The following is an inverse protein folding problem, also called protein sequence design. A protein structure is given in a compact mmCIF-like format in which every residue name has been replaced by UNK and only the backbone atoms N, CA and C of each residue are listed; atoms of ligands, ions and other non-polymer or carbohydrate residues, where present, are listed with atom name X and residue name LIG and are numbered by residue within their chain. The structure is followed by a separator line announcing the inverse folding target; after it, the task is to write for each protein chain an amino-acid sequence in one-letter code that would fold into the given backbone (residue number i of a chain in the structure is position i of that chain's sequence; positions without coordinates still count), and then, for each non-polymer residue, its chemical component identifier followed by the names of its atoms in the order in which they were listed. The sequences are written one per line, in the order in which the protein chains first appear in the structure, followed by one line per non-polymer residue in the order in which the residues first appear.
data_IF_945077901830
#
_entry.id   IF_945077901830
#
_cell.length_a   1.000
_cell.length_b   1.000
_cell.length_c   1.000
_cell.angle_alpha   90.00
_cell.angle_beta   90.00
_cell.angle_gamma   90.00
#
_symmetry.space_group_name_H-M   'P 1'
#
loop_
_entity.id
_entity.type
_entity.pdbx_description
1 polymer ?
#
# COMPACT_ATOMS: atom_id res chain seq x y z
N UNK A 1 -16.12 -33.38 38.64
CA UNK A 1 -16.47 -32.33 37.15
C UNK A 1 -16.03 -30.79 37.15
N UNK A 2 -15.83 -30.57 35.76
CA UNK A 2 -15.67 -29.25 35.82
C UNK A 2 -14.86 -28.70 36.72
N UNK A 3 -13.51 -28.53 35.38
CA UNK A 3 -12.38 -27.20 35.41
C UNK A 3 -12.28 -26.21 34.50
N UNK A 4 -12.39 -25.18 35.04
CA UNK A 4 -12.42 -23.36 34.21
C UNK A 4 -11.54 -23.75 33.20
N UNK A 5 -11.50 -23.02 32.32
CA UNK A 5 -10.93 -22.46 31.08
C UNK A 5 -9.99 -21.51 31.30
N UNK A 6 -8.85 -21.72 31.40
CA UNK A 6 -7.38 -20.41 31.53
C UNK A 6 -7.63 -19.30 30.31
N UNK A 7 -7.17 -18.10 30.12
CA UNK A 7 -7.61 -16.84 29.41
C UNK A 7 -6.75 -17.40 28.36
N UNK A 8 -6.89 -16.78 27.00
CA UNK A 8 -6.57 -16.65 25.97
C UNK A 8 -4.94 -15.67 25.82
N UNK A 9 -3.90 -16.50 26.16
CA UNK A 9 -2.94 -15.23 25.46
C UNK A 9 -2.92 -15.09 24.10
N UNK A 10 -2.61 -14.42 23.37
CA UNK A 10 -2.22 -14.02 21.84
C UNK A 10 -1.14 -14.21 21.46
N UNK A 11 -1.39 -15.45 20.57
CA UNK A 11 0.44 -16.25 20.24
C UNK A 11 0.61 -15.87 19.31
N UNK A 12 1.10 -15.13 18.56
CA UNK A 12 2.43 -14.73 17.38
C UNK A 12 2.35 -15.95 16.66
N UNK A 13 2.40 -16.02 15.25
CA UNK A 13 2.51 -17.56 15.06
C UNK A 13 4.13 -17.77 14.81
N UNK A 14 4.39 -18.93 15.08
CA UNK A 14 5.76 -19.60 15.65
C UNK A 14 6.94 -19.26 14.23
N UNK A 15 6.65 -18.89 13.52
CA UNK A 15 7.72 -18.76 11.69
C UNK A 15 8.47 -17.68 12.62
N UNK A 16 7.97 -16.46 13.04
CA UNK A 16 8.99 -15.62 13.72
C UNK A 16 10.16 -15.67 13.81
N UNK A 17 10.27 -17.06 14.45
CA UNK A 17 11.49 -17.31 15.00
C UNK A 17 12.96 -17.67 14.21
N UNK A 18 11.99 -17.83 12.71
CA UNK A 18 13.11 -18.14 11.87
C UNK A 18 13.93 -17.00 11.27
N UNK A 19 13.97 -16.15 11.92
CA UNK A 19 14.84 -14.73 11.00
C UNK A 19 16.09 -14.66 11.44
N UNK A 20 16.85 -16.19 11.65
CA UNK A 20 18.30 -16.01 13.13
C UNK A 20 18.81 -15.59 11.98
N UNK A 21 19.16 -15.66 10.74
CA UNK A 21 20.27 -15.64 9.62
C UNK A 21 20.42 -13.84 9.49
N UNK A 22 21.49 -12.94 10.00
CA UNK A 22 21.39 -11.48 9.86
C UNK A 22 21.05 -11.00 8.54
N UNK A 23 21.90 -11.89 7.39
CA UNK A 23 21.51 -11.23 6.23
C UNK A 23 19.93 -10.87 5.73
N UNK A 24 19.49 -11.92 6.23
CA UNK A 24 17.38 -11.67 5.84
C UNK A 24 16.86 -10.47 6.79
N UNK A 25 17.61 -10.58 7.80
CA UNK A 25 17.12 -9.68 8.41
C UNK A 25 17.26 -7.80 7.92
N UNK A 26 18.44 -8.22 7.56
CA UNK A 26 19.19 -6.62 6.92
C UNK A 26 18.44 -6.19 5.52
N UNK A 27 18.00 -7.42 4.98
CA UNK A 27 17.42 -7.50 3.95
C UNK A 27 15.88 -6.79 3.64
N UNK A 28 15.30 -7.31 4.70
CA UNK A 28 13.67 -7.39 4.99
C UNK A 28 13.86 -6.22 5.66
N UNK A 29 14.28 -5.40 6.18
CA UNK A 29 14.76 -4.30 7.04
C UNK A 29 14.81 -2.89 5.94
N UNK A 30 15.26 -3.28 5.09
CA UNK A 30 16.20 -2.37 3.57
C UNK A 30 15.17 -2.27 2.75
N UNK A 31 14.43 -3.47 2.92
CA UNK A 31 13.02 -3.67 1.53
C UNK A 31 12.31 -2.43 1.25
N UNK A 32 11.33 -2.18 2.53
CA UNK A 32 10.37 -1.10 1.57
C UNK A 32 11.13 0.57 1.89
N UNK A 33 10.61 0.71 -0.03
CA UNK A 33 11.19 2.14 -0.31
C UNK A 33 10.81 3.16 0.44
N UNK A 34 11.51 4.44 1.02
CA UNK A 34 11.11 5.85 2.24
C UNK A 34 11.50 6.90 1.44
N UNK A 35 10.46 7.62 1.34
CA UNK A 35 10.86 9.15 0.87
C UNK A 35 9.77 9.72 1.57
N UNK A 36 9.98 10.95 1.55
CA UNK A 36 8.77 11.67 2.25
C UNK A 36 7.69 12.34 1.45
N UNK A 37 6.85 12.66 2.19
CA UNK A 37 5.50 13.52 0.86
C UNK A 37 5.65 13.79 0.07
N UNK A 38 5.26 13.85 -0.87
CA UNK A 38 5.34 14.60 -2.51
C UNK A 38 6.61 13.96 -3.13
N UNK A 39 7.56 13.54 -2.59
CA UNK A 39 9.29 12.83 -3.20
C UNK A 39 8.75 11.61 -4.44
N UNK A 40 9.37 12.20 -5.19
CA UNK A 40 9.34 10.69 -6.42
C UNK A 40 10.71 10.24 -6.30
N UNK A 41 9.27 8.89 -7.05
CA UNK A 41 10.59 7.48 -6.51
C UNK A 41 11.10 7.77 -8.21
N UNK A 42 12.72 7.78 -7.85
CA UNK A 42 13.56 7.54 -8.45
C UNK A 42 13.14 6.26 -9.47
N UNK A 43 13.94 5.89 -10.53
CA UNK A 43 14.74 4.81 -11.52
C UNK A 43 15.46 3.83 -10.61
N UNK A 44 16.39 4.82 -9.42
CA UNK A 44 16.93 3.58 -8.44
C UNK A 44 16.08 2.96 -7.33
N UNK A 45 15.31 4.09 -7.28
CA UNK A 45 14.42 3.48 -5.79
C UNK A 45 13.61 1.88 -6.48
N UNK A 46 13.00 2.46 -7.34
CA UNK A 46 12.13 1.22 -8.22
C UNK A 46 12.85 0.34 -8.84
N UNK A 47 14.45 0.27 -9.56
CA UNK A 47 15.33 -0.79 -9.60
C UNK A 47 14.48 -0.83 -10.86
N UNK A 48 14.56 0.24 -11.70
CA UNK A 48 13.42 0.23 -13.25
C UNK A 48 14.73 -0.93 -14.52
N UNK A 49 15.89 -0.94 -13.97
CA UNK A 49 16.59 -1.62 -15.25
C UNK A 49 16.58 -3.21 -15.26
N UNK A 50 16.16 -3.04 -14.04
CA UNK A 50 15.95 -4.92 -13.47
C UNK A 50 14.12 -5.46 -13.97
N UNK A 51 13.62 -4.63 -13.69
CA UNK A 51 12.13 -4.53 -13.83
C UNK A 51 11.60 -4.53 -15.42
N UNK A 52 12.36 -3.79 -16.74
CA UNK A 52 12.27 -3.50 -17.43
C UNK A 52 12.83 -4.63 -18.71
N UNK A 53 14.27 -5.94 -17.78
CA UNK A 53 14.53 -6.42 -18.23
C UNK A 53 13.59 -7.54 -18.28
N UNK A 54 13.21 -7.64 -16.71
CA UNK A 54 12.14 -8.85 -16.07
C UNK A 54 10.84 -8.52 -17.36
N UNK A 55 10.30 -7.91 -17.77
CA UNK A 55 9.25 -7.39 -18.31
C UNK A 55 9.60 -7.60 -20.05
N UNK A 56 10.47 -6.95 -20.42
CA UNK A 56 11.08 -7.19 -21.89
C UNK A 56 11.42 -8.20 -22.07
N UNK A 57 11.49 -9.66 -21.38
CA UNK A 57 11.94 -10.97 -21.85
C UNK A 57 11.29 -11.35 -22.94
N UNK A 58 11.31 -12.03 -23.99
CA UNK A 58 10.55 -12.85 -25.53
C UNK A 58 10.19 -13.97 -25.11
N UNK A 59 11.09 -14.79 -23.69
CA UNK A 59 11.32 -16.32 -23.58
C UNK A 59 9.49 -16.59 -23.59
N UNK A 60 9.08 -16.83 -24.42
CA UNK A 60 7.92 -17.67 -24.26
C UNK A 60 7.79 -19.12 -23.58
N UNK A 61 7.89 -18.99 -22.47
CA UNK A 61 8.23 -20.72 -21.68
C UNK A 61 8.30 -21.12 -20.16
N UNK A 62 6.57 -20.20 -20.36
CA UNK A 62 5.82 -20.19 -18.97
C UNK A 62 3.86 -20.97 -19.73
N UNK A 63 3.88 -21.93 -19.15
CA UNK A 63 2.10 -22.43 -18.74
C UNK A 63 1.73 -21.06 -18.42
N UNK A 64 0.69 -20.71 -19.52
CA UNK A 64 -0.76 -19.94 -19.44
C UNK A 64 -1.98 -20.83 -18.77
N UNK A 65 -2.24 -20.49 -17.19
CA UNK A 65 -3.49 -21.22 -16.66
C UNK A 65 -4.42 -20.86 -17.18
N UNK A 66 -4.91 -19.67 -17.94
CA UNK A 66 -5.79 -19.68 -18.23
C UNK A 66 -5.99 -19.95 -19.81
N UNK A 67 -5.25 -20.42 -20.47
CA UNK A 67 -4.78 -20.83 -21.94
C UNK A 67 -5.94 -22.66 -21.64
N UNK A 68 -6.49 -23.11 -22.67
CA UNK A 68 -6.69 -24.44 -23.02
C UNK A 68 -6.60 -25.05 -23.48
N UNK A 69 -4.55 -24.86 -23.39
CA UNK A 69 -4.06 -25.50 -24.23
C UNK A 69 -2.53 -25.17 -23.83
N UNK A 70 -1.35 -25.53 -24.04
CA UNK A 70 -0.07 -26.16 -23.21
C UNK A 70 0.56 -24.48 -23.78
N UNK A 71 0.21 -23.71 -24.67
CA UNK A 71 0.64 -22.28 -24.97
C UNK A 71 1.41 -21.63 -23.92
N UNK A 72 2.82 -22.05 -24.01
CA UNK A 72 3.95 -20.94 -23.31
C UNK A 72 3.81 -19.60 -23.65
N UNK A 73 3.80 -18.88 -22.58
CA UNK A 73 4.01 -16.91 -22.37
C UNK A 73 4.72 -16.76 -21.73
N UNK A 74 5.40 -15.64 -22.37
CA UNK A 74 6.37 -14.68 -21.52
C UNK A 74 6.26 -14.38 -19.92
N UNK A 75 6.95 -14.01 -19.32
CA UNK A 75 6.53 -13.64 -17.84
C UNK A 75 5.93 -12.41 -17.69
N UNK A 76 5.88 -11.10 -18.55
CA UNK A 76 5.22 -10.27 -18.38
C UNK A 76 4.25 -10.44 -18.78
N UNK A 77 3.60 -11.10 -19.39
CA UNK A 77 1.79 -11.82 -20.28
C UNK A 77 1.43 -12.85 -18.95
N UNK A 78 2.25 -13.63 -18.55
CA UNK A 78 1.75 -14.43 -17.43
C UNK A 78 1.55 -13.50 -16.23
N UNK A 79 2.16 -12.64 -15.92
CA UNK A 79 2.05 -11.93 -14.25
C UNK A 79 1.31 -10.70 -14.79
N UNK A 80 1.20 -9.82 -16.30
CA UNK A 80 -0.41 -9.19 -16.41
C UNK A 80 -1.55 -10.25 -16.23
N UNK A 81 -1.52 -11.03 -17.27
CA UNK A 81 -2.76 -12.14 -17.57
C UNK A 81 -3.79 -12.71 -15.50
N UNK A 82 -2.33 -12.97 -14.84
CA UNK A 82 -2.62 -12.92 -13.51
C UNK A 82 -2.99 -11.68 -12.96
N UNK A 83 -3.19 -10.43 -13.07
CA UNK A 83 -3.48 -9.60 -12.40
C UNK A 83 -4.58 -9.22 -13.27
N UNK A 84 -4.65 -9.33 -14.03
CA UNK A 84 -5.99 -8.87 -14.84
C UNK A 84 -7.52 -9.96 -14.60
N UNK A 85 -6.83 -11.37 -14.42
CA UNK A 85 -7.89 -12.39 -14.19
C UNK A 85 -8.60 -11.89 -12.17
N UNK A 86 -7.76 -11.48 -11.69
CA UNK A 86 -7.88 -11.43 -10.30
C UNK A 86 -9.16 -10.57 -10.00
N UNK A 87 -10.09 -11.22 -8.73
CA UNK A 87 -11.16 -11.00 -8.64
C UNK A 87 -11.52 -9.33 -8.32
N UNK A 88 -10.23 -9.23 -7.23
CA UNK A 88 -10.25 -7.64 -7.15
C UNK A 88 -9.59 -6.58 -7.62
N UNK A 89 -9.38 -7.27 -8.84
CA UNK A 89 -9.07 -6.25 -10.23
C UNK A 89 -10.29 -5.69 -10.77
N UNK A 90 -10.43 -4.09 -10.44
CA UNK A 90 -11.59 -3.35 -10.77
C UNK A 90 -11.65 -2.96 -12.14
N UNK A 91 -13.02 -2.91 -12.57
CA UNK A 91 -13.54 -3.13 -14.08
C UNK A 91 -12.74 -2.06 -15.06
N UNK A 92 -12.79 -0.45 -14.17
CA UNK A 92 -11.83 0.26 -14.66
C UNK A 92 -10.63 -0.04 -14.58
N UNK A 93 -10.01 -0.97 -14.31
CA UNK A 93 -8.30 -1.19 -14.63
C UNK A 93 -8.16 -1.95 -15.60
N UNK A 94 -8.77 -3.06 -15.85
CA UNK A 94 -9.01 -4.11 -16.65
C UNK A 94 -9.36 -2.97 -18.03
N UNK A 95 -10.61 -2.44 -17.90
CA UNK A 95 -10.24 -1.56 -19.27
C UNK A 95 -9.09 -1.06 -19.84
N UNK A 96 -8.50 -0.21 -18.92
CA UNK A 96 -7.29 0.58 -19.18
C UNK A 96 -6.12 -0.27 -19.82
N UNK A 97 -6.12 -1.39 -19.30
CA UNK A 97 -4.89 -2.47 -19.19
C UNK A 97 -5.32 -2.34 -20.74
N UNK A 98 -6.77 -3.05 -21.33
CA UNK A 98 -6.83 -3.09 -22.64
C UNK A 98 -6.62 -2.02 -23.82
N UNK A 99 -7.14 -1.17 -23.62
CA UNK A 99 -6.88 0.21 -24.38
C UNK A 99 -5.16 0.51 -24.19
N UNK A 100 -4.63 0.51 -23.17
CA UNK A 100 -3.56 0.85 -23.39
C UNK A 100 -2.60 -0.16 -22.70
N UNK A 101 -1.89 -1.32 -23.98
CA UNK A 101 -1.06 -2.51 -23.26
C UNK A 101 0.16 -1.88 -22.63
N UNK A 102 0.40 -0.88 -22.89
CA UNK A 102 1.42 0.09 -21.72
C UNK A 102 1.81 -0.02 -20.36
N UNK A 103 0.41 0.59 -20.63
CA UNK A 103 -0.11 0.73 -19.18
C UNK A 103 -0.13 -0.81 -18.44
N UNK A 104 -0.05 -1.66 -18.82
CA UNK A 104 -0.41 -2.80 -17.97
C UNK A 104 1.27 -3.39 -17.92
N UNK A 105 2.00 -2.77 -18.33
CA UNK A 105 3.21 -3.43 -18.09
C UNK A 105 3.74 -2.25 -16.52
N UNK A 106 3.56 -1.17 -16.68
CA UNK A 106 3.70 -0.09 -15.90
C UNK A 106 3.02 -0.58 -14.40
N UNK A 107 1.59 -0.83 -14.65
CA UNK A 107 1.42 -1.32 -13.61
C UNK A 107 1.59 -2.60 -12.89
N UNK A 108 1.76 -3.81 -13.94
CA UNK A 108 2.52 -4.97 -13.56
C UNK A 108 3.87 -4.36 -12.75
N UNK A 109 4.88 -3.77 -13.17
CA UNK A 109 6.00 -3.17 -12.73
C UNK A 109 5.41 -2.76 -10.75
N UNK A 110 5.07 -2.11 -10.52
CA UNK A 110 4.37 -1.61 -9.60
C UNK A 110 3.89 -2.43 -8.68
N UNK A 111 3.35 -3.51 -9.26
CA UNK A 111 2.67 -4.94 -8.78
C UNK A 111 3.26 -5.69 -8.67
N UNK A 112 4.63 -5.72 -8.88
CA UNK A 112 5.84 -7.23 -8.49
C UNK A 112 6.34 -6.29 -7.76
N UNK A 113 6.85 -4.64 -7.40
CA UNK A 113 7.49 -4.48 -6.50
C UNK A 113 6.46 -4.76 -5.26
N UNK A 114 4.99 -4.04 -5.46
CA UNK A 114 4.27 -4.29 -3.89
C UNK A 114 4.12 -5.49 -3.66
N UNK A 115 4.45 -6.62 -4.23
CA UNK A 115 4.43 -7.99 -4.06
C UNK A 115 5.50 -8.47 -3.23
N UNK A 116 6.81 -8.12 -3.94
CA UNK A 116 7.68 -8.49 -2.82
C UNK A 116 8.38 -7.60 -1.81
N UNK A 117 7.67 -6.60 -1.93
CA UNK A 117 7.48 -5.60 -0.08
C UNK A 117 8.26 -4.32 -0.59
N UNK A 118 8.85 -3.98 -1.57
CA UNK A 118 9.39 -2.88 -2.00
C UNK A 118 8.57 -1.88 -1.88
N UNK A 119 7.56 -1.53 -2.27
CA UNK A 119 6.21 -0.84 -1.96
C UNK A 119 5.50 -1.41 -0.95
N UNK A 120 5.09 0.12 -0.17
CA UNK A 120 4.25 0.12 1.04
C UNK A 120 3.28 0.28 0.70
N UNK A 121 2.02 -0.30 1.76
CA UNK A 121 0.64 -0.16 1.57
C UNK A 121 0.35 1.15 2.07
N UNK A 122 1.02 1.94 2.71
CA UNK A 122 1.27 3.46 2.64
C UNK A 122 0.96 4.91 1.11
N UNK A 123 1.99 4.10 0.42
CA UNK A 123 1.94 5.08 -0.73
C UNK A 123 0.70 4.98 -1.44
N UNK A 124 0.59 6.06 -1.67
CA UNK A 124 -0.70 6.44 -2.92
C UNK A 124 0.58 6.91 -4.39
N UNK A 125 -0.53 6.71 -5.67
CA UNK A 125 0.25 7.31 -6.98
C UNK A 125 -1.04 7.98 -7.18
N UNK A 126 -1.31 9.08 -6.85
CA UNK A 126 -2.63 10.28 -6.64
C UNK A 126 -2.54 10.62 -5.52
N UNK A 127 -1.77 12.73 -6.32
CA UNK A 127 -1.97 13.95 -5.67
C UNK A 127 -3.14 13.92 -4.87
N UNK A 128 -4.30 13.78 -4.93
CA UNK A 128 -6.39 14.11 -4.61
C UNK A 128 -5.83 13.25 -3.01
N UNK A 129 -5.30 12.96 -2.55
CA UNK A 129 -5.60 11.58 -1.51
C UNK A 129 -5.61 13.27 -0.27
N UNK A 130 -6.76 13.28 0.29
CA UNK A 130 -7.43 13.73 1.72
C UNK A 130 -6.62 13.03 2.93
N UNK A 131 -6.48 12.43 2.94
CA UNK A 131 -5.85 11.23 4.70
C UNK A 131 -4.30 11.35 4.86
N UNK A 132 -4.26 11.87 6.14
CA UNK A 132 -3.05 12.04 6.62
C UNK A 132 -2.22 11.06 6.75
N UNK A 133 -2.29 9.38 6.75
CA UNK A 133 -2.09 7.99 6.88
C UNK A 133 -1.30 7.50 5.73
N UNK A 134 -1.27 8.31 4.28
CA UNK A 134 -0.65 8.22 3.59
C UNK A 134 0.29 8.96 2.92
N UNK A 135 1.08 8.29 2.07
CA UNK A 135 2.16 9.16 1.06
C UNK A 135 1.81 9.58 0.05
N UNK A 136 1.77 10.50 -0.98
CA UNK A 136 1.91 10.45 -2.45
C UNK A 136 3.24 10.40 -2.57
N UNK A 137 3.52 9.20 -3.75
CA UNK A 137 4.81 8.73 -4.53
C UNK A 137 4.57 9.13 -6.12
N UNK A 138 5.10 10.19 -6.76
CA UNK A 138 5.01 10.28 -7.88
C UNK A 138 5.96 9.00 -8.28
N UNK A 139 6.01 8.82 -9.08
CA UNK A 139 6.71 7.28 -10.17
C UNK A 139 6.64 7.53 -11.47
N UNK A 140 7.54 8.26 -11.70
CA UNK A 140 7.82 8.76 -13.14
C UNK A 140 8.21 7.91 -14.15
N UNK A 141 9.12 7.34 -14.02
CA UNK A 141 9.22 6.05 -14.73
C UNK A 141 8.45 4.84 -15.06
N UNK A 142 7.41 4.42 -14.31
CA UNK A 142 6.16 3.68 -14.39
C UNK A 142 4.65 4.31 -14.29
N UNK A 143 4.70 5.80 -14.67
CA UNK A 143 3.61 6.50 -15.07
C UNK A 143 3.60 7.12 -15.84
N UNK A 144 4.22 7.17 -17.56
CA UNK A 144 3.75 7.46 -18.88
C UNK A 144 2.78 7.68 -19.52
N UNK A 145 2.12 6.45 -19.14
CA UNK A 145 0.51 6.30 -19.73
C UNK A 145 -0.61 7.37 -18.94
N UNK A 146 -1.47 7.71 -19.68
CA UNK A 146 -2.54 8.25 -19.10
C UNK A 146 -3.45 7.09 -18.33
N UNK A 147 -3.26 7.05 -16.79
CA UNK A 147 -3.83 6.28 -15.82
C UNK A 147 -3.51 6.31 -14.39
N UNK A 148 -4.79 6.63 -13.80
CA UNK A 148 -4.29 6.23 -12.43
C UNK A 148 -4.04 4.83 -12.00
N UNK A 149 -2.60 4.99 -11.52
CA UNK A 149 -1.98 3.72 -11.03
C UNK A 149 -1.82 3.25 -9.70
N UNK A 150 -3.35 3.37 -9.29
CA UNK A 150 -4.46 3.11 -8.41
C UNK A 150 -4.08 2.58 -6.61
N UNK A 151 -3.03 3.20 -5.76
CA UNK A 151 -2.42 2.94 -5.02
C UNK A 151 -2.17 1.26 -4.69
N UNK A 152 -1.08 1.55 -3.40
CA UNK A 152 -0.80 0.29 -3.22
C UNK A 152 -1.86 -0.75 -1.93
N UNK A 153 -2.78 -0.20 -1.52
CA UNK A 153 -3.94 -1.25 -0.96
C UNK A 153 -4.72 -1.64 -1.58
N UNK A 154 -4.81 -1.10 -3.09
CA UNK A 154 -5.74 -2.26 -4.09
C UNK A 154 -4.83 -2.64 -4.93
N UNK A 155 -3.69 -2.92 -5.38
CA UNK A 155 -2.60 -3.23 -5.59
C UNK A 155 -2.55 -4.65 -4.83
N UNK A 156 -2.48 -4.55 -3.62
CA UNK A 156 -2.14 -5.80 -2.77
C UNK A 156 -3.75 -6.81 -2.41
N UNK A 157 -4.81 -5.76 -2.85
CA UNK A 157 -6.23 -6.65 -2.90
C UNK A 157 -5.94 -7.37 -4.08
N UNK A 158 -5.60 -6.91 -5.24
CA UNK A 158 -5.56 -7.37 -6.30
C UNK A 158 -4.69 -8.50 -6.32
N UNK A 159 -3.31 -8.60 -5.90
CA UNK A 159 -2.66 -9.36 -5.79
C UNK A 159 -3.02 -10.51 -5.22
N UNK A 160 -3.45 -10.09 -4.08
CA UNK A 160 -4.28 -11.45 -2.86
C UNK A 160 -5.09 -12.21 -3.53
N UNK A 161 -5.75 -11.59 -5.02
CA UNK A 161 -7.09 -12.43 -5.38
C UNK A 161 -6.77 -12.89 -6.72
N UNK A 162 -5.54 -12.54 -7.30
CA UNK A 162 -4.59 -13.24 -8.41
C UNK A 162 -4.42 -14.62 -7.92
N UNK A 163 -5.52 -15.24 -8.29
CA UNK A 163 -5.12 -17.16 -7.56
C UNK A 163 -5.68 -17.98 -8.29
N UNK A 164 -5.16 -19.26 -8.91
CA UNK A 164 -5.67 -19.71 -9.58
C UNK A 164 -6.83 -20.37 -9.63
N UNK A 165 -7.71 -21.07 -10.47
CA UNK A 165 -9.30 -21.81 -10.53
C UNK A 165 -9.34 -22.90 -9.64
N UNK A 166 -8.25 -23.68 -9.38
CA UNK A 166 -7.73 -24.37 -8.15
C UNK A 166 -7.46 -24.10 -7.09
N UNK A 167 -6.67 -22.78 -6.59
CA UNK A 167 -6.40 -22.47 -5.45
C UNK A 167 -8.20 -21.43 -5.02
N UNK A 168 -8.95 -20.75 -5.45
CA UNK A 168 -9.91 -20.39 -4.87
C UNK A 168 -10.54 -21.47 -4.04
N UNK A 169 -10.78 -22.70 -3.98
CA UNK A 169 -11.44 -23.86 -3.15
C UNK A 169 -10.61 -24.43 -2.45
N UNK A 170 -8.90 -24.28 -2.29
CA UNK A 170 -8.46 -24.82 -1.37
C UNK A 170 -7.31 -23.79 -1.40
N UNK A 171 -6.39 -23.65 0.00
CA UNK A 171 -5.37 -22.66 0.25
C UNK A 171 -4.16 -22.55 -0.90
N UNK A 172 -3.54 -21.24 -1.44
CA UNK A 172 -2.41 -21.93 -2.25
C UNK A 172 -1.32 -22.43 -1.04
N UNK A 173 -0.23 -22.66 -1.95
CA UNK A 173 0.79 -23.17 -1.18
C UNK A 173 1.21 -22.14 -0.63
N UNK A 174 2.08 -22.52 0.37
CA UNK A 174 2.88 -21.34 1.52
C UNK A 174 4.37 -21.19 1.60
N UNK A 175 4.99 -22.80 1.49
CA UNK A 175 6.03 -22.82 1.09
C UNK A 175 6.80 -23.43 -0.07
N UNK A 176 8.36 -22.79 -0.54
CA UNK A 176 8.79 -23.79 -1.47
C UNK A 176 8.78 -25.12 -1.93
N UNK A 177 8.66 -25.85 -1.02
CA UNK A 177 8.72 -27.31 -0.83
C UNK A 177 6.92 -27.49 -1.11
N UNK A 178 5.81 -27.55 -1.12
CA UNK A 178 4.84 -27.45 -1.32
C UNK A 178 4.51 -27.48 -2.63
N UNK A 179 4.85 -26.07 -3.04
CA UNK A 179 5.03 -26.04 -4.96
C UNK A 179 5.77 -26.75 -5.37
N UNK A 180 6.58 -27.38 -5.21
CA UNK A 180 7.65 -28.70 -5.28
C UNK A 180 6.55 -29.75 -5.89
N UNK A 181 6.43 -30.10 -4.50
CA UNK A 181 5.12 -30.75 -4.45
C UNK A 181 4.14 -31.46 -5.27
N UNK A 182 3.46 -29.88 -5.29
CA UNK A 182 2.15 -30.13 -6.91
C UNK A 182 2.97 -30.17 -7.80
N UNK A 183 4.16 -29.56 -8.29
CA UNK A 183 4.96 -30.00 -9.44
C UNK A 183 5.42 -31.47 -9.51
N UNK A 184 6.06 -31.74 -9.02
CA UNK A 184 6.45 -33.04 -9.05
C UNK A 184 5.23 -33.88 -9.07
N UNK A 185 3.95 -33.36 -8.64
CA UNK A 185 2.90 -34.35 -8.98
C UNK A 185 2.30 -33.95 -10.33
N UNK A 186 2.54 -33.27 -10.77
CA UNK A 186 2.29 -33.25 -12.08
C UNK A 186 1.17 -31.92 -12.49
N UNK A 187 0.88 -30.91 -11.44
CA UNK A 187 -0.24 -30.02 -11.39
C UNK A 187 0.93 -28.48 -12.04
N UNK A 188 0.29 -28.14 -13.29
CA UNK A 188 1.31 -27.16 -13.75
C UNK A 188 0.43 -26.10 -14.70
N UNK A 189 0.65 -24.52 -14.02
CA UNK A 189 1.60 -24.45 -13.07
C UNK A 189 0.97 -24.75 -11.80
N UNK A 190 1.95 -24.94 -10.69
CA UNK A 190 1.30 -25.29 -9.47
C UNK A 190 0.88 -24.72 -8.51
N UNK A 191 0.79 -23.17 -8.79
CA UNK A 191 0.09 -22.26 -8.08
C UNK A 191 0.49 -20.77 -9.18
N UNK A 192 -0.46 -19.66 -8.55
CA UNK A 192 -0.27 -18.26 -8.96
C UNK A 192 1.03 -17.92 -9.31
N UNK A 193 1.83 -17.44 -10.28
CA UNK A 193 2.78 -16.53 -10.39
C UNK A 193 2.74 -15.65 -9.55
N UNK A 194 1.77 -14.82 -8.74
CA UNK A 194 2.01 -14.10 -7.49
C UNK A 194 2.20 -14.41 -6.71
N UNK A 195 1.77 -15.65 -6.63
CA UNK A 195 1.75 -16.15 -5.10
C UNK A 195 2.79 -17.27 -5.18
N UNK A 196 3.61 -17.48 -5.79
CA UNK A 196 4.79 -17.81 -6.19
C UNK A 196 5.99 -16.97 -5.75
N UNK A 197 5.85 -15.55 -5.98
CA UNK A 197 6.64 -14.26 -6.08
C UNK A 197 6.34 -14.37 -4.21
N UNK A 198 5.45 -14.24 -3.65
CA UNK A 198 4.70 -13.91 -2.80
C UNK A 198 5.63 -14.93 -1.68
N UNK A 199 5.83 -16.32 -1.51
CA UNK A 199 6.56 -17.50 -1.10
C UNK A 199 7.84 -17.26 -0.81
N UNK A 200 8.32 -16.78 -2.11
CA UNK A 200 9.92 -16.76 -2.37
C UNK A 200 10.20 -15.47 -2.13
N UNK A 201 9.58 -14.61 -1.48
CA UNK A 201 9.87 -13.43 -0.64
C UNK A 201 10.10 -13.89 0.54
N UNK A 202 8.59 -14.73 1.47
CA UNK A 202 8.51 -14.77 2.89
C UNK A 202 9.77 -16.44 3.00
N UNK A 203 10.15 -16.89 1.81
CA UNK A 203 11.44 -17.74 2.32
C UNK A 203 12.36 -17.42 1.88
N UNK A 204 13.04 -16.64 1.41
CA UNK A 204 14.13 -15.90 1.05
C UNK A 204 15.39 -16.07 1.85
N UNK A 205 15.26 -16.35 3.37
CA UNK A 205 15.91 -16.70 4.18
C UNK A 205 16.62 -17.98 3.83
N UNK A 206 15.83 -19.17 3.91
CA UNK A 206 16.31 -20.11 3.82
C UNK A 206 16.42 -21.00 2.21
N UNK A 207 15.76 -20.07 1.62
CA UNK A 207 16.67 -20.04 0.14
C UNK A 207 17.53 -19.43 -0.51
N UNK A 208 18.21 -19.06 0.70
CA UNK A 208 19.55 -18.01 0.54
C UNK A 208 20.58 -19.30 0.12
N UNK A 209 20.70 -20.23 1.48
CA UNK A 209 21.83 -21.24 1.25
C UNK A 209 21.94 -22.43 -0.29
N UNK A 210 20.16 -22.53 -0.21
CA UNK A 210 19.75 -23.46 -1.81
C UNK A 210 20.08 -22.80 -3.28
N UNK A 211 19.78 -21.42 -3.22
CA UNK A 211 19.85 -21.29 -4.53
C UNK A 211 21.24 -20.11 -4.84
N UNK A 212 21.46 -19.42 -4.00
CA UNK A 212 22.73 -18.56 -3.92
C UNK A 212 23.71 -19.00 -3.17
N UNK A 213 24.80 -18.22 -2.86
CA UNK A 213 26.30 -18.55 -2.16
C UNK A 213 25.84 -18.24 -0.18
N UNK A 214 24.73 -18.45 -0.49
CA UNK A 214 24.22 -18.11 1.58
C UNK A 214 24.58 -16.51 1.81
N UNK A 215 25.12 -15.38 0.77
CA UNK A 215 25.49 -14.08 1.25
C UNK A 215 24.24 -13.37 0.72
N UNK A 216 23.66 -13.62 -0.47
CA UNK A 216 22.74 -13.22 -1.14
C UNK A 216 21.38 -13.92 -0.99
N UNK A 217 20.36 -13.35 -1.05
CA UNK A 217 18.93 -14.39 -0.69
C UNK A 217 18.07 -13.45 -2.47
N UNK A 218 16.88 -14.01 -2.59
CA UNK A 218 15.80 -13.26 -3.16
C UNK A 218 15.67 -11.89 -2.95
N UNK A 219 15.57 -11.43 -2.11
CA UNK A 219 15.05 -10.11 -1.99
C UNK A 219 16.03 -8.95 -1.90
N UNK A 220 17.34 -9.79 -2.02
CA UNK A 220 18.57 -8.19 -2.17
C UNK A 220 18.39 -8.30 -3.99
N UNK A 221 17.86 -9.27 -4.77
CA UNK A 221 17.54 -8.94 -6.05
C UNK A 221 16.83 -7.69 -6.38
N UNK A 222 16.23 -7.07 -5.54
CA UNK A 222 15.31 -5.92 -5.69
C UNK A 222 16.03 -4.73 -4.90
N UNK A 223 17.47 -4.99 -4.13
CA UNK A 223 17.50 -3.58 -3.15
C UNK A 223 18.38 -2.64 -4.21
N UNK A 224 18.88 -1.85 -4.13
CA UNK A 224 19.80 -0.30 -4.64
C UNK A 224 20.78 -0.85 -3.80
N UNK A 225 22.44 -0.42 -4.51
CA UNK A 225 23.67 -0.64 -3.98
C UNK A 225 23.83 -1.92 -3.75
N UNK A 226 23.15 -2.73 -4.01
CA UNK A 226 24.24 -4.28 -4.13
C UNK A 226 25.29 -4.16 -5.33
N UNK A 227 25.24 -3.09 -5.50
CA UNK A 227 26.35 -3.06 -6.84
C UNK A 227 26.15 -4.63 -7.93
N UNK A 228 25.12 -5.37 -7.43
CA UNK A 228 24.79 -6.19 -8.92
C UNK A 228 24.07 -5.85 -9.96
N UNK A 229 24.17 -6.20 -11.34
CA UNK A 229 23.50 -6.04 -12.65
C UNK A 229 22.70 -6.35 -12.57
N UNK A 230 21.71 -5.37 -12.93
CA UNK A 230 20.03 -5.11 -13.37
C UNK A 230 19.70 -6.59 -14.25
N UNK A 231 20.59 -6.75 -15.19
CA UNK A 231 20.62 -8.38 -16.00
C UNK A 231 20.43 -9.51 -15.39
N UNK A 232 21.85 -9.23 -14.29
CA UNK A 232 22.12 -10.61 -14.12
C UNK A 232 20.47 -11.28 -12.68
N UNK A 233 20.64 -9.82 -12.10
CA UNK A 233 19.51 -9.96 -11.37
C UNK A 233 18.15 -10.08 -12.03
N UNK A 234 17.78 -9.93 -12.63
CA UNK A 234 16.52 -10.12 -13.60
C UNK A 234 16.74 -11.34 -14.42
N UNK A 235 17.79 -12.41 -15.45
CA UNK A 235 18.00 -13.42 -15.20
C UNK A 235 18.01 -14.35 -14.33
N UNK A 236 18.63 -14.34 -12.97
CA UNK A 236 18.18 -14.99 -11.54
C UNK A 236 17.21 -14.99 -11.16
N UNK A 237 16.40 -13.88 -11.39
CA UNK A 237 14.83 -13.76 -10.80
C UNK A 237 13.98 -14.85 -11.76
N UNK A 238 14.08 -14.58 -13.39
CA UNK A 238 13.93 -15.02 -14.19
C UNK A 238 13.52 -16.64 -14.02
N UNK A 239 14.80 -17.35 -13.58
CA UNK A 239 15.78 -18.54 -13.40
C UNK A 239 14.04 -19.03 -12.28
N UNK A 240 14.72 -18.54 -11.37
CA UNK A 240 13.55 -19.29 -9.99
C UNK A 240 12.04 -18.97 -10.05
N UNK A 241 11.53 -18.21 -10.69
CA UNK A 241 10.21 -18.23 -11.14
C UNK A 241 9.75 -19.48 -12.39
N UNK A 242 10.83 -20.01 -13.54
CA UNK A 242 10.85 -21.09 -14.19
C UNK A 242 10.63 -22.39 -13.42
N UNK A 243 12.05 -22.44 -12.17
CA UNK A 243 12.75 -23.50 -11.51
C UNK A 243 10.91 -24.15 -10.49
N UNK A 244 10.40 -23.01 -10.59
CA UNK A 244 9.29 -23.38 -9.43
C UNK A 244 7.63 -23.48 -10.22
N UNK A 245 7.77 -22.86 -11.35
CA UNK A 245 6.33 -23.27 -12.06
C UNK A 245 6.60 -23.93 -13.21
N UNK A 246 7.29 -24.25 -13.77
CA UNK A 246 7.65 -24.89 -15.07
C UNK A 246 8.47 -26.60 -15.03
N UNK A 247 9.63 -26.13 -13.79
CA UNK A 247 10.42 -27.79 -13.73
C UNK A 247 11.54 -27.63 -13.04
N UNK A 248 11.95 -28.12 -11.93
CA UNK A 248 12.66 -28.08 -10.51
C UNK A 248 14.01 -28.20 -11.70
N UNK A 249 14.33 -30.12 -12.04
CA UNK A 249 15.19 -30.22 -13.24
C UNK A 249 15.93 -29.35 -14.38
N UNK A 250 16.84 -29.30 -14.76
CA UNK A 250 17.54 -28.85 -15.89
C UNK A 250 16.97 -29.46 -16.87
N UNK A 251 16.99 -29.02 -18.09
CA UNK A 251 17.58 -27.82 -18.51
C UNK A 251 16.50 -26.17 -17.62
N UNK A 252 17.00 -25.34 -17.78
CA UNK A 252 16.57 -24.18 -17.45
C UNK A 252 16.85 -22.92 -18.28
N UNK A 253 15.55 -22.48 -19.00
CA UNK A 253 15.77 -21.56 -20.17
C UNK A 253 16.74 -20.29 -19.91
N UNK A 254 16.85 -20.07 -18.68
CA UNK A 254 17.63 -19.00 -18.21
C UNK A 254 18.85 -19.67 -17.59
N UNK A 255 19.39 -20.19 -17.66
CA UNK A 255 20.92 -21.00 -17.66
C UNK A 255 21.78 -20.49 -17.69
N UNK A 256 22.66 -20.38 -17.07
CA UNK A 256 24.14 -19.93 -17.69
C UNK A 256 25.20 -20.83 -17.77
N UNK A 257 26.43 -20.82 -17.67
CA UNK A 257 27.60 -21.36 -17.08
C UNK A 257 27.70 -21.99 -16.24
N UNK A 258 27.34 -21.38 -15.11
CA UNK A 258 27.49 -21.54 -13.40
C UNK A 258 26.35 -22.00 -13.01
N UNK A 259 25.15 -21.92 -13.07
CA UNK A 259 23.94 -22.86 -12.95
C UNK A 259 23.57 -24.01 -13.77
N UNK A 260 24.42 -23.89 -14.66
CA UNK A 260 24.59 -25.48 -15.48
C UNK A 260 25.29 -26.66 -15.06
N UNK A 261 26.63 -25.76 -14.41
CA UNK A 261 27.75 -26.17 -13.46
C UNK A 261 27.52 -26.83 -12.27
N UNK A 262 26.07 -26.13 -11.56
CA UNK A 262 25.63 -25.87 -10.11
C UNK A 262 24.57 -26.38 -9.90
N UNK A 263 23.84 -27.45 -10.33
CA UNK A 263 22.22 -27.50 -10.29
C UNK A 263 21.50 -27.31 -8.91
N UNK A 264 20.61 -26.40 -8.79
CA UNK A 264 19.78 -25.63 -8.23
C UNK A 264 20.29 -24.44 -7.78
N UNK A 265 21.46 -23.91 -8.21
CA UNK A 265 21.74 -22.27 -8.05
C UNK A 265 21.30 -21.43 -9.27
N UNK A 266 21.25 -20.16 -8.56
CA UNK A 266 20.99 -19.50 -9.71
C UNK A 266 22.28 -19.23 -10.72
N UNK A 267 21.97 -18.26 -12.23
CA UNK A 267 22.75 -17.80 -13.18
C UNK A 267 23.90 -16.66 -12.15
N UNK A 268 25.13 -16.45 -12.50
CA UNK A 268 25.90 -16.14 -11.88
C UNK A 268 25.65 -14.55 -11.54
N UNK A 269 25.90 -13.88 -10.16
CA UNK A 269 25.83 -12.36 -10.04
C UNK A 269 26.46 -11.50 -10.16
N UNK A 270 27.16 -11.15 -11.22
CA UNK A 270 28.41 -9.44 -11.21
C UNK A 270 28.08 -8.75 -10.69
N UNK A 271 28.91 -8.52 -9.70
CA UNK A 271 29.65 -6.83 -9.63
C UNK A 271 29.70 -6.46 -10.51
N UNK A 272 29.32 -4.98 -10.57
CA UNK A 272 29.42 -3.82 -11.10
C UNK A 272 30.86 -2.92 -10.72
N UNK A 273 31.26 -2.42 -12.06
CA UNK A 273 32.29 -0.94 -11.37
C UNK A 273 31.66 0.18 -11.45
N UNK A 274 32.03 1.01 -10.34
CA UNK A 274 31.60 2.58 -10.18
C UNK A 274 30.42 3.01 -11.40
N UNK A 275 31.23 2.95 -12.73
CA UNK A 275 30.70 3.48 -13.96
C UNK A 275 29.85 2.44 -14.56
N UNK A 276 29.89 1.34 -14.47
CA UNK A 276 28.70 0.76 -14.96
C UNK A 276 27.54 0.49 -14.32
N UNK A 277 27.65 0.97 -12.88
CA UNK A 277 26.50 0.97 -11.64
C UNK A 277 26.13 2.18 -12.18
N UNK A 278 26.55 3.39 -11.98
CA UNK A 278 26.45 5.13 -12.65
C UNK A 278 25.28 5.09 -13.60
N UNK A 279 25.57 3.62 -15.51
CA UNK A 279 25.03 3.94 -16.14
C UNK A 279 23.72 2.64 -16.04
N UNK A 280 23.37 2.03 -14.94
CA UNK A 280 21.85 1.81 -14.47
C UNK A 280 21.12 2.14 -13.94
N UNK A 281 20.17 2.99 -14.09
CA UNK A 281 18.64 2.83 -13.39
C UNK A 281 18.98 4.85 -13.46
N UNK A 282 19.06 4.88 -14.67
CA UNK A 282 19.62 6.57 -14.70
C UNK A 282 18.32 7.45 -15.20
N UNK A 283 17.46 8.02 -14.20
CA UNK A 283 16.33 9.05 -14.75
C UNK A 283 16.45 10.08 -15.68
N UNK A 284 15.43 9.61 -17.06
CA UNK A 284 15.33 10.81 -18.12
C UNK A 284 15.42 11.96 -17.60
N UNK A 285 15.80 13.00 -18.25
CA UNK A 285 15.31 15.02 -18.26
C UNK A 285 13.57 14.46 -18.04
N UNK A 286 13.04 14.17 -19.03
CA UNK A 286 11.59 14.48 -18.69
C UNK A 286 10.59 13.79 -17.03
N UNK A 287 11.46 12.57 -17.24
CA UNK A 287 10.66 11.94 -15.67
C UNK A 287 11.40 12.78 -14.40
N UNK A 288 12.48 13.61 -14.28
CA UNK A 288 12.73 14.62 -13.19
C UNK A 288 11.87 15.90 -13.59
N UNK A 289 11.81 16.42 -14.60
CA UNK A 289 10.55 17.33 -14.89
C UNK A 289 9.28 16.84 -14.57
N UNK A 290 9.01 16.02 -15.09
CA UNK A 290 7.29 15.27 -14.47
C UNK A 290 7.17 15.10 -13.20
N UNK A 291 8.30 13.99 -12.52
CA UNK A 291 8.41 14.24 -11.09
C UNK A 291 7.87 15.35 -10.35
N UNK A 292 9.04 16.62 -10.71
CA UNK A 292 9.21 17.63 -9.89
C UNK A 292 7.41 18.71 -9.95
N UNK A 293 7.02 18.16 -10.96
CA UNK A 293 5.65 18.91 -11.49
C UNK A 293 4.21 18.44 -11.26
N UNK A 294 4.90 17.18 -10.44
CA UNK A 294 3.72 15.96 -9.68
C UNK A 294 3.91 16.69 -8.21
N UNK A 295 4.97 16.69 -7.97
CA UNK A 295 5.50 16.96 -6.65
C UNK A 295 4.98 18.41 -5.74
N UNK A 296 4.95 19.83 -6.97
CA UNK A 296 4.77 20.77 -6.64
C UNK A 296 3.07 20.63 -6.86
N UNK A 297 1.96 19.54 -7.44
CA UNK A 297 0.61 19.54 -7.65
C UNK A 297 0.62 19.58 -6.61
N UNK A 298 0.96 18.54 -6.09
CA UNK A 298 0.55 17.80 -4.71
C UNK A 298 0.81 19.03 -3.51
N UNK A 299 2.00 19.93 -3.45
CA UNK A 299 2.24 20.82 -2.41
C UNK A 299 1.21 21.74 -2.43
N UNK A 300 0.25 22.22 -3.69
CA UNK A 300 -0.63 23.19 -3.90
C UNK A 300 -1.86 22.28 -3.27
N UNK A 301 -2.04 21.27 -3.76
CA UNK A 301 -3.31 20.71 -2.81
C UNK A 301 -3.43 20.59 -1.59
N UNK A 302 -2.01 20.24 -1.28
CA UNK A 302 -2.06 20.35 0.48
C UNK A 302 -2.33 21.97 1.34
N UNK A 303 -1.36 23.25 0.55
CA UNK A 303 -1.97 24.25 0.92
C UNK A 303 -3.35 24.95 0.82
N UNK A 304 -4.50 24.36 -0.23
CA UNK A 304 -5.10 24.15 -0.50
C UNK A 304 -6.35 23.91 0.09
N UNK A 305 -6.04 22.51 0.43
CA UNK A 305 -6.80 21.81 1.56
C UNK A 305 -6.24 22.27 2.86
N UNK A 306 -5.36 22.61 3.81
CA UNK A 306 -5.23 23.54 4.90
C UNK A 306 -5.98 25.12 4.83
N UNK A 307 -5.88 25.58 4.24
CA UNK A 307 -6.42 26.85 3.74
C UNK A 307 -8.37 26.37 4.01
N UNK A 308 -8.76 25.50 3.41
CA UNK A 308 -10.39 25.36 3.74
C UNK A 308 -10.19 24.93 5.00
N UNK A 309 -9.33 24.48 5.75
CA UNK A 309 -9.88 23.41 6.82
C UNK A 309 -9.59 24.75 8.37
N UNK A 310 -8.54 25.90 7.64
CA UNK A 310 -8.62 26.96 8.62
C UNK A 310 -10.03 27.83 8.52
N UNK A 311 -10.23 27.80 7.22
CA UNK A 311 -11.54 29.09 7.12
C UNK A 311 -12.64 28.27 7.75
N UNK A 312 -12.78 27.27 7.76
CA UNK A 312 -13.78 25.94 8.55
C UNK A 312 -14.14 26.29 10.10
N UNK A 313 -12.58 26.60 10.13
CA UNK A 313 -12.22 26.06 11.77
C UNK A 313 -12.36 28.13 12.29
N UNK A 314 -12.28 28.95 11.48
CA UNK A 314 -12.42 30.03 11.84
C UNK A 314 -14.10 30.61 11.29
N UNK A 315 -14.87 29.50 10.75
CA UNK A 315 -15.93 30.12 10.41
C UNK A 315 -16.92 29.37 11.66
N UNK A 316 -16.52 28.19 11.59
CA UNK A 316 -17.42 27.74 13.26
C UNK A 316 -16.83 28.23 14.61
N UNK A 317 -15.88 29.00 14.40
CA UNK A 317 -15.38 29.70 15.71
C UNK A 317 -15.99 31.06 15.98
N UNK A 318 -16.47 31.87 14.43
CA UNK A 318 -17.42 32.73 14.79
C UNK A 318 -18.50 32.82 14.63
N UNK A 319 -19.38 31.54 14.52
CA UNK A 319 -20.79 31.15 15.18
C UNK A 319 -20.87 30.80 16.15
N UNK A 320 -20.07 30.74 17.54
CA UNK A 320 -20.04 30.59 18.62
C UNK A 320 -20.60 31.64 19.41
N UNK A 321 -21.93 31.18 20.25
CA UNK A 321 -22.85 32.05 20.57
C UNK A 321 -21.72 33.06 21.86
N UNK A 322 -22.04 34.21 21.55
CA UNK A 322 -21.00 35.28 22.51
C UNK A 322 -22.61 35.16 23.43
N UNK A 323 -21.84 34.87 24.81
CA UNK A 323 -22.71 34.74 25.83
C UNK A 323 -22.69 36.00 26.53
N UNK A 324 -23.33 37.27 26.45
CA UNK A 324 -23.15 38.39 26.89
C UNK A 324 -24.24 38.37 28.35
N UNK A 325 -22.83 38.37 29.25
CA UNK A 325 -23.38 38.51 30.92
C UNK A 325 -23.63 40.30 30.69
N UNK A 326 -24.35 40.54 30.88
CA UNK A 326 -25.11 42.05 31.41
C UNK A 326 -24.28 41.98 32.83
N UNK A 327 -24.24 43.53 33.24
CA UNK A 327 -23.71 43.97 34.33
C UNK A 327 -24.41 43.89 35.79
N UNK A 328 -24.19 44.05 36.68
CA UNK A 328 -24.80 43.84 37.49
C UNK A 328 -23.14 43.89 39.12
N UNK A 329 -23.12 44.75 39.41
CA UNK A 329 -22.51 45.21 41.00
C UNK A 329 -21.28 44.74 41.33
N UNK A 330 -20.65 45.79 42.24
CA UNK A 330 -19.04 45.34 43.24
C UNK A 330 -18.75 44.43 44.12
N UNK A 331 -17.93 44.06 44.15
CA UNK A 331 -17.31 43.62 45.81
C UNK A 331 -16.04 42.99 45.68
N UNK A 332 -15.45 43.62 46.36
CA UNK A 332 -13.60 43.14 45.90
C UNK A 332 -12.82 42.05 46.87
N UNK A 333 -11.47 41.90 45.65
CA UNK A 333 -10.25 41.29 46.24
C UNK A 333 -10.28 39.92 46.36
N UNK A 334 -9.38 38.95 45.43
CA UNK A 334 -8.06 38.72 45.62
C UNK A 334 -7.03 38.22 44.71
N UNK A 335 -5.80 38.61 45.28
CA UNK A 335 -4.57 38.39 44.07
C UNK A 335 -4.54 36.69 43.84
N UNK A 336 -3.78 35.69 42.94
CA UNK A 336 -3.53 34.65 42.92
C UNK A 336 -2.69 34.87 41.35
N UNK A 337 -1.56 34.77 41.51
CA UNK A 337 -0.63 34.58 40.93
C UNK A 337 -0.85 34.27 39.29
N UNK A 338 -0.38 34.48 37.91
CA UNK A 338 -0.51 33.74 37.00
C UNK A 338 0.96 32.67 36.74
N UNK A 339 0.66 32.32 36.73
CA UNK A 339 2.01 31.13 36.01
C UNK A 339 1.73 30.07 35.25
N UNK A 340 2.08 30.53 33.88
CA UNK A 340 2.22 30.20 32.46
C UNK A 340 2.19 28.56 32.34
N UNK A 341 0.98 27.96 31.67
CA UNK A 341 1.08 26.47 31.62
C UNK A 341 1.67 26.16 30.59
N UNK A 342 2.15 25.37 30.42
CA UNK A 342 3.43 25.15 29.35
C UNK A 342 1.87 24.56 28.13
N UNK A 343 2.39 25.07 26.75
CA UNK A 343 0.94 24.05 26.00
C UNK A 343 1.85 23.18 25.21
N UNK A 344 2.27 22.09 25.91
CA UNK A 344 2.33 20.67 25.53
C UNK A 344 1.31 20.00 24.97
N UNK A 345 0.94 20.34 24.01
CA UNK A 345 0.00 19.38 22.97
C UNK A 345 0.69 19.21 21.53
N UNK A 346 0.71 18.54 20.82
CA UNK A 346 1.19 18.59 19.29
C UNK A 346 0.00 18.67 18.76
N UNK A 347 -0.54 19.86 18.13
CA UNK A 347 -1.25 19.90 17.23
C UNK A 347 -0.35 19.75 15.72
N UNK A 348 -1.19 18.48 14.93
CA UNK A 348 -0.40 17.97 13.68
C UNK A 348 -0.61 19.17 12.61
N UNK A 349 0.96 19.44 12.67
CA UNK A 349 1.28 19.60 11.73
C UNK A 349 1.89 19.49 10.27
N UNK A 350 0.83 19.61 9.39
CA UNK A 350 1.03 19.68 7.86
C UNK A 350 2.21 20.52 7.39
N UNK A 351 3.55 19.85 7.40
CA UNK A 351 4.94 20.04 6.79
C UNK A 351 5.06 20.84 5.42
N UNK A 352 4.73 22.19 5.05
CA UNK A 352 4.51 22.93 4.13
C UNK A 352 5.44 23.79 3.98
N UNK A 353 6.23 23.29 3.19
CA UNK A 353 7.42 24.37 2.78
C UNK A 353 6.94 26.22 1.90
N UNK A 354 7.18 26.41 2.70
CA UNK A 354 6.64 28.40 2.46
C UNK A 354 7.76 28.87 0.81
N UNK A 355 7.05 28.45 -0.32
CA UNK A 355 7.58 29.85 -1.12
C UNK A 355 6.35 30.83 -1.03
N UNK A 356 7.14 32.11 -1.18
CA UNK A 356 6.47 33.40 -1.79
C UNK A 356 5.03 33.46 -1.95
N UNK A 357 3.92 34.48 -2.01
CA UNK A 357 2.99 34.54 -3.03
C UNK A 357 3.13 35.61 -3.91
N UNK A 358 2.60 35.22 -5.23
CA UNK A 358 2.10 36.36 -6.14
C UNK A 358 0.82 37.19 -5.94
N UNK A 359 0.21 38.21 -6.39
CA UNK A 359 -1.16 38.28 -6.01
C UNK A 359 -1.84 38.08 -6.84
N UNK A 360 -3.02 37.92 -6.31
CA UNK A 360 -3.69 36.98 -6.71
C UNK A 360 -5.34 38.01 -7.91
N UNK A 361 -6.03 37.48 -9.31
CA UNK A 361 -6.53 38.33 -9.65
C UNK A 361 -8.39 37.81 -8.92
N UNK A 362 -9.14 38.93 -9.22
CA UNK A 362 -10.42 38.50 -8.44
C UNK A 362 -11.34 37.59 -9.33
N UNK A 363 -12.29 36.70 -8.62
CA UNK A 363 -13.41 35.79 -9.18
C UNK A 363 -15.04 36.11 -8.82
N UNK A 364 -15.74 35.65 -9.45
CA UNK A 364 -17.22 36.60 -9.59
C UNK A 364 -17.85 35.50 -8.90
N UNK A 365 -18.89 36.08 -7.71
CA UNK A 365 -19.89 34.75 -7.23
C UNK A 365 -21.06 35.09 -8.04
N UNK A 366 -21.46 33.68 -8.33
CA UNK A 366 -22.78 33.21 -8.56
C UNK A 366 -23.59 32.44 -7.11
N UNK A 367 -24.79 32.22 -7.07
CA UNK A 367 -24.75 31.45 -6.05
C UNK A 367 -26.03 30.00 -6.52
N UNK A 368 -25.58 29.19 -6.12
CA UNK A 368 -26.42 27.93 -5.77
C UNK A 368 -28.19 28.22 -4.81
N UNK A 369 -28.65 27.33 -5.64
CA UNK A 369 -30.25 27.23 -4.73
C UNK A 369 -30.06 25.68 -4.34
N UNK A 370 -29.93 25.42 -3.46
CA UNK A 370 -30.36 24.60 -2.29
C UNK A 370 -31.78 23.84 -1.99
N UNK A 371 -32.57 22.88 -2.58
CA UNK A 371 -33.40 22.67 -1.98
C UNK A 371 -33.86 21.73 -1.00
N UNK A 372 -34.65 22.24 0.38
CA UNK A 372 -34.31 22.05 1.45
C UNK A 372 -35.55 21.07 1.95
N UNK A 373 -35.42 20.05 1.73
CA UNK A 373 -36.40 19.04 2.41
C UNK A 373 -36.57 18.66 4.00
N UNK A 374 -37.71 19.55 4.43
CA UNK A 374 -38.08 19.37 5.47
C UNK A 374 -38.33 17.97 6.63
N UNK A 375 -37.72 18.48 7.41
CA UNK A 375 -37.73 17.05 8.16
C UNK A 375 -37.97 17.70 10.01
N UNK A 376 -38.82 17.19 10.87
CA UNK A 376 -39.22 17.80 12.00
C UNK A 376 -38.68 17.87 12.72
N UNK A 377 -38.11 19.38 13.20
CA UNK A 377 -36.99 19.64 14.31
C UNK A 377 -37.77 19.56 15.93
N UNK A 378 -37.27 18.47 16.54
CA UNK A 378 -38.00 18.45 18.29
C UNK A 378 -38.53 17.25 18.83
N UNK A 379 -38.47 16.25 18.43
CA UNK A 379 -38.57 15.22 18.81
C UNK A 379 -38.22 13.88 19.30
N UNK A 380 -37.32 13.62 20.27
CA UNK A 380 -36.59 12.81 20.77
C UNK A 380 -36.96 11.42 19.58
N UNK A 381 -36.37 10.35 19.40
CA UNK A 381 -36.70 8.86 18.92
C UNK A 381 -36.18 8.13 20.02
N UNK A 382 -37.37 7.50 20.03
CA UNK A 382 -37.05 5.90 20.88
C UNK A 382 -35.84 4.99 20.77
N UNK A 383 -35.21 4.55 20.96
CA UNK A 383 -33.80 3.42 21.08
C UNK A 383 -34.38 2.45 19.73
N UNK A 384 -35.71 2.30 19.74
CA UNK A 384 -35.67 1.18 18.71
C UNK A 384 -35.66 1.77 17.06
N UNK A 385 -36.66 3.08 17.11
CA UNK A 385 -36.72 3.99 15.94
C UNK A 385 -35.66 4.63 15.74
N UNK A 386 -34.32 4.98 16.72
CA UNK A 386 -32.94 5.19 16.10
C UNK A 386 -32.36 3.81 15.41
N UNK A 387 -32.67 2.88 16.36
CA UNK A 387 -31.67 1.39 15.79
C UNK A 387 -32.12 1.29 14.00
N UNK A 388 -33.70 1.80 13.96
CA UNK A 388 -33.87 1.30 12.39
C UNK A 388 -33.47 2.79 11.52
N UNK A 389 -33.35 3.50 12.04
CA UNK A 389 -32.78 5.04 11.39
C UNK A 389 -31.17 4.16 10.42
N UNK A 390 -30.46 4.02 11.94
CA UNK A 390 -29.37 3.80 11.66
C UNK A 390 -29.30 2.48 10.55
N UNK A 391 -30.17 1.26 10.80
CA UNK A 391 -29.49 0.78 10.11
C UNK A 391 -30.24 0.81 8.42
N UNK A 392 -31.16 2.04 7.97
CA UNK A 392 -31.43 2.78 7.07
C UNK A 392 -30.81 3.09 6.29
N UNK A 393 -29.45 4.18 6.72
CA UNK A 393 -28.66 4.71 5.95
C UNK A 393 -27.62 4.09 5.21
N UNK A 394 -27.34 4.55 4.10
CA UNK A 394 -26.33 3.96 3.28
C UNK A 394 -24.93 3.85 3.84
N UNK A 395 -24.59 2.72 4.16
CA UNK A 395 -22.80 2.17 4.86
C UNK A 395 -21.43 2.95 4.02
N UNK A 396 -21.69 3.49 2.70
CA UNK A 396 -21.29 4.20 1.56
C UNK A 396 -21.19 5.65 2.18
N UNK A 397 -22.08 6.30 2.36
CA UNK A 397 -22.27 8.18 2.91
C UNK A 397 -21.32 8.02 4.08
N UNK A 398 -20.51 9.37 3.37
CA UNK A 398 -19.01 9.67 4.14
C UNK A 398 -19.53 9.73 5.54
N UNK A 399 -18.34 8.91 6.61
CA UNK A 399 -18.81 9.80 8.03
C UNK A 399 -18.33 11.30 8.28
N UNK A 400 -18.03 11.72 7.50
CA UNK A 400 -17.85 13.16 8.03
C UNK A 400 -18.69 14.04 7.08
N UNK A 401 -20.08 13.89 6.83
CA UNK A 401 -21.40 14.57 6.13
C UNK A 401 -22.07 13.60 7.69
N UNK A 402 -21.83 13.67 8.70
CA UNK A 402 -23.02 13.69 9.92
C UNK A 402 -24.39 14.53 9.77
N UNK A 403 -24.62 14.45 8.73
CA UNK A 403 -26.21 15.32 8.67
C UNK A 403 -26.56 16.01 10.32
N UNK A 404 -26.64 16.97 11.36
CA UNK A 404 -26.66 17.18 12.58
C UNK A 404 -27.95 16.59 12.80
N UNK A 405 -28.19 15.63 13.20
CA UNK A 405 -29.08 14.54 14.05
C UNK A 405 -28.73 14.55 15.36
N UNK A 406 -29.97 15.47 16.77
CA UNK A 406 -29.37 15.75 17.63
C UNK A 406 -29.51 14.10 18.50
N UNK A 407 -30.12 13.47 18.03
CA UNK A 407 -30.46 11.86 18.31
C UNK A 407 -28.92 11.31 18.17
N UNK A 408 -28.52 11.32 17.47
CA UNK A 408 -27.05 10.65 17.31
C UNK A 408 -26.26 11.31 18.50
N UNK A 409 -25.99 12.42 18.46
CA UNK A 409 -25.41 12.79 19.75
C UNK A 409 -26.10 12.54 21.01
N UNK A 410 -27.01 12.32 20.73
CA UNK A 410 -27.85 11.82 22.75
C UNK A 410 -27.29 10.45 22.76
N UNK A 411 -27.14 9.73 21.59
CA UNK A 411 -26.95 7.93 21.81
C UNK A 411 -25.59 8.48 21.93
N UNK A 412 -24.52 8.81 21.57
CA UNK A 412 -23.11 9.14 22.32
C UNK A 412 -22.97 9.76 23.27
N UNK A 413 -23.67 10.20 23.88
CA UNK A 413 -23.63 10.48 25.03
C UNK A 413 -24.07 9.74 25.62
N UNK A 414 -25.45 9.12 25.94
CA UNK A 414 -25.63 8.11 27.17
C UNK A 414 -24.84 6.54 27.27
N UNK A 415 -24.05 6.14 25.65
CA UNK A 415 -22.72 5.42 25.90
C UNK A 415 -21.66 5.68 26.33
N UNK A 416 -21.29 6.52 26.70
CA UNK A 416 -20.17 7.65 27.06
C UNK A 416 -20.42 7.29 28.50
N UNK A 417 -21.26 7.71 28.93
CA UNK A 417 -22.18 7.63 30.37
C UNK A 417 -22.14 6.11 31.13
N UNK A 418 -22.12 5.32 30.26
CA UNK A 418 -22.37 3.75 30.48
C UNK A 418 -20.81 3.47 30.35
N UNK A 419 -20.13 3.47 29.55
CA UNK A 419 -18.83 2.99 29.69
C UNK A 419 -18.21 3.91 30.49
N UNK A 420 -17.60 5.00 30.96
CA UNK A 420 -17.75 5.75 32.24
C UNK A 420 -18.00 5.01 33.80
N UNK A 421 -18.62 4.75 33.37
CA UNK A 421 -19.79 3.45 34.53
C UNK A 421 -18.97 2.15 35.24
N UNK A 422 -18.60 1.62 33.86
CA UNK A 422 -18.19 0.31 33.88
C UNK A 422 -16.24 0.30 33.94
N UNK A 423 -16.02 1.74 33.83
CA UNK A 423 -14.35 1.63 33.31
C UNK A 423 -13.82 2.22 35.30
N UNK A 424 -15.00 2.83 35.72
CA UNK A 424 -14.71 3.46 37.53
C UNK A 424 -15.60 2.64 38.54
N UNK A 425 -15.55 0.94 37.85
CA UNK A 425 -15.83 -0.12 39.10
C UNK A 425 -14.40 -1.10 39.38
N UNK A 426 -13.98 -0.79 40.74
CA UNK A 426 -12.78 -2.05 40.78
C UNK A 426 -13.04 -3.01 40.47
N UNK A 427 -11.82 -4.15 39.79
CA UNK A 427 -12.18 -5.19 39.47
C UNK A 427 -13.00 -6.45 40.62
N UNK A 428 -13.43 -7.18 40.06
CA UNK A 428 -14.48 -7.94 41.28
C UNK A 428 -13.04 -8.71 41.87
N UNK A 429 -13.33 -9.00 42.94
CA UNK A 429 -12.37 -9.96 43.33
C UNK A 429 -12.44 -11.44 43.69
N UNK A 430 -11.16 -12.14 43.42
CA UNK A 430 -11.48 -13.67 42.62
C UNK A 430 -12.22 -14.11 43.62
#
# INVERSE_FOLDING_TARGET
MATNPSASSSQAPSWAAEANSPVAYHSRKALPIKRNDAEPLSREDVQFDLLDYIFSDTRAVFTDPNSGSDSKVTFGNLYVSALYTSSKCSKVLKEKMVETPAFSIEFAKIALLTNVGRINTTMAFFPEMKTALRTYHPVPSLQKTDGNAQDAPRIKNCLKAALLPTETRVPPPSTPEEVLTKLRAGIHPPTSVVNLIFVLANHAAPLASIHFDGSLNFLDLFLPRTWLSSTDRGRAFLWLVYHYLEKENPPNPFDDTHSTRYPGKVPSLRRLTPQQYQSENVDTPEEIQWGNMMSAHRNRFLQRLVTTIEVDRKARASTAPHFVTETGNNLPRSQRQEAPLTQDSPGFLFYVPSTQPDPALPQSKRPYNRHRTSVSEGQERTMFEQAWHMASIDPLVDSDEETQDENTRLDYTRRLGVISRILRRPPTPT
#
